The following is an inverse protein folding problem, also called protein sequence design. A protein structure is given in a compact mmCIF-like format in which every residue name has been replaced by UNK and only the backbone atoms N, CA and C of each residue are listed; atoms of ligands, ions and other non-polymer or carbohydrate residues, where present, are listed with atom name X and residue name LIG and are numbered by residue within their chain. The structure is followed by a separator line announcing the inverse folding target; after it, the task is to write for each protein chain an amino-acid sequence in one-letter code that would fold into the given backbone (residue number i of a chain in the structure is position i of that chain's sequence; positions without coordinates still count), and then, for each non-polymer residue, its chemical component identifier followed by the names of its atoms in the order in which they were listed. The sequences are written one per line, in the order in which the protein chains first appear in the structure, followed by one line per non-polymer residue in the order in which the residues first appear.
data_IF_621621592970
#
_entry.id   IF_621621592970
#
_cell.length_a   1.000
_cell.length_b   1.000
_cell.length_c   1.000
_cell.angle_alpha   90.00
_cell.angle_beta   90.00
_cell.angle_gamma   90.00
#
_symmetry.space_group_name_H-M   'P 1'
#
loop_
_entity.id
_entity.type
_entity.pdbx_description
1 polymer ?
#
# COMPACT_ATOMS: atom_id res chain seq x y z
N UNK A 1 4.44 -17.35 17.16
CA UNK A 1 3.64 -15.99 17.26
C UNK A 1 3.53 -15.68 15.74
N UNK A 2 2.24 -14.88 15.07
CA UNK A 2 1.92 -15.04 14.23
C UNK A 2 2.31 -13.27 13.82
N UNK A 3 3.10 -12.92 12.95
CA UNK A 3 2.70 -11.18 12.51
C UNK A 3 1.20 -11.21 11.61
N UNK A 4 0.87 -10.11 11.93
CA UNK A 4 0.15 -9.50 10.84
C UNK A 4 1.01 -8.59 9.89
N UNK A 5 0.73 -9.13 8.84
CA UNK A 5 1.52 -7.56 7.67
C UNK A 5 0.37 -7.50 6.99
N UNK A 6 -0.14 -6.03 6.82
CA UNK A 6 -0.71 -5.09 6.08
C UNK A 6 -0.62 -5.38 4.76
N UNK A 7 -1.39 -5.55 3.86
CA UNK A 7 -1.35 -6.03 2.41
C UNK A 7 -3.01 -5.92 1.40
N UNK A 8 -2.78 -5.22 0.47
CA UNK A 8 -3.31 -4.96 -0.48
C UNK A 8 -3.24 -4.89 -2.12
N UNK A 9 -3.90 -5.31 -2.70
CA UNK A 9 -3.66 -5.62 -4.16
C UNK A 9 -3.12 -5.12 -4.94
N UNK A 10 -4.54 -3.87 -4.48
CA UNK A 10 -4.44 -2.45 -5.16
C UNK A 10 -3.18 -1.59 -5.67
N UNK A 11 -2.58 -2.20 -4.44
CA UNK A 11 -1.43 -1.12 -4.18
C UNK A 11 -0.48 -1.82 -5.24
N UNK A 12 -0.64 -2.56 -6.39
CA UNK A 12 0.22 -3.12 -7.52
C UNK A 12 0.27 -1.95 -8.59
N UNK A 13 -1.10 -0.89 -8.26
CA UNK A 13 -1.39 0.16 -9.55
C UNK A 13 -0.69 1.76 -9.45
N UNK A 14 0.24 1.49 -7.98
CA UNK A 14 0.99 2.53 -7.58
C UNK A 14 2.66 2.54 -8.53
N UNK A 15 2.49 2.91 -9.57
CA UNK A 15 3.87 3.00 -10.17
C UNK A 15 4.00 4.36 -10.98
N UNK A 16 5.14 4.93 -10.18
CA UNK A 16 5.82 6.49 -10.97
C UNK A 16 6.55 6.47 -12.14
N UNK A 17 6.15 5.11 -12.82
CA UNK A 17 6.43 5.58 -14.28
C UNK A 17 8.07 4.92 -14.27
N UNK A 18 8.06 5.27 -15.66
CA UNK A 18 9.80 4.49 -16.32
C UNK A 18 10.80 5.36 -15.87
N UNK A 19 11.71 4.93 -15.54
CA UNK A 19 13.15 5.64 -14.61
C UNK A 19 12.93 6.44 -13.71
N UNK A 20 11.59 5.97 -12.85
CA UNK A 20 11.53 6.43 -11.23
C UNK A 20 11.65 5.24 -10.45
N UNK A 21 12.33 5.41 -9.39
CA UNK A 21 13.02 4.11 -8.43
C UNK A 21 11.79 3.20 -7.82
N UNK A 22 10.80 4.46 -7.47
CA UNK A 22 9.68 3.91 -6.93
C UNK A 22 8.46 3.20 -7.92
N UNK A 23 8.82 1.91 -8.26
CA UNK A 23 8.03 1.06 -9.49
C UNK A 23 6.96 -0.20 -8.56
N UNK A 24 6.11 -0.03 -9.45
CA UNK A 24 4.85 -1.02 -8.59
C UNK A 24 5.48 -2.71 -8.64
N UNK A 25 6.09 -2.87 -9.33
CA UNK A 25 6.80 -4.10 -9.44
C UNK A 25 7.56 -4.93 -7.81
N UNK A 26 7.45 -3.68 -7.18
CA UNK A 26 8.26 -4.41 -6.03
C UNK A 26 7.18 -5.00 -5.23
N UNK A 27 5.88 -3.92 -5.12
CA UNK A 27 4.62 -4.78 -4.20
C UNK A 27 3.98 -5.99 -5.15
N UNK A 28 4.19 -6.36 -6.19
CA UNK A 28 4.01 -7.67 -6.42
C UNK A 28 5.15 -8.83 -5.81
N UNK A 29 6.13 -8.89 -6.15
CA UNK A 29 7.35 -9.42 -5.97
C UNK A 29 7.70 -9.37 -4.33
N UNK A 30 7.22 -8.79 -3.55
CA UNK A 30 7.28 -9.34 -1.98
C UNK A 30 6.33 -10.05 -1.51
N UNK A 31 4.98 -10.33 -1.68
CA UNK A 31 4.01 -11.70 -1.47
C UNK A 31 4.52 -12.93 -1.53
N UNK A 32 5.12 -12.96 -3.01
CA UNK A 32 5.80 -14.19 -3.86
C UNK A 32 7.24 -14.58 -3.57
N UNK A 33 7.83 -13.79 -2.54
CA UNK A 33 9.41 -14.28 -2.29
C UNK A 33 9.22 -14.64 -0.76
N UNK A 34 8.08 -13.80 0.23
CA UNK A 34 7.77 -14.23 1.56
C UNK A 34 7.06 -15.84 1.15
N UNK A 35 6.17 -16.12 0.63
CA UNK A 35 5.40 -17.10 0.50
C UNK A 35 6.69 -18.32 -0.29
N UNK A 36 7.28 -18.05 -0.78
CA UNK A 36 8.56 -19.25 -1.25
C UNK A 36 9.40 -19.31 0.10
N UNK A 37 9.79 -18.69 0.97
CA UNK A 37 10.67 -18.38 1.82
C UNK A 37 10.21 -18.74 3.25
N UNK A 38 9.03 -18.41 3.82
CA UNK A 38 8.45 -18.61 5.20
C UNK A 38 6.93 -19.13 4.82
N UNK A 39 6.49 -20.24 5.92
CA UNK A 39 5.28 -20.67 5.66
C UNK A 39 4.10 -19.79 6.24
N UNK A 40 2.72 -19.60 5.84
CA UNK A 40 2.30 -18.66 6.41
C UNK A 40 1.90 -19.08 7.90
N UNK A 41 1.74 -20.68 8.04
CA UNK A 41 0.97 -20.89 9.54
C UNK A 41 2.21 -21.08 10.38
N UNK A 42 1.13 -20.33 11.37
CA UNK A 42 2.32 -19.99 13.31
C UNK A 42 3.14 -18.81 12.50
N UNK A 43 3.48 -18.72 11.52
CA UNK A 43 4.78 -17.36 11.44
C UNK A 43 3.67 -15.98 10.61
N UNK A 44 2.79 -15.76 9.65
CA UNK A 44 1.94 -14.69 9.67
C UNK A 44 1.05 -14.96 8.93
N UNK A 45 -0.32 -13.89 8.92
CA UNK A 45 -1.11 -13.86 8.12
C UNK A 45 -1.10 -12.45 7.32
N UNK A 46 -1.82 -12.06 6.12
CA UNK A 46 -1.82 -11.14 5.22
C UNK A 46 -3.19 -10.92 5.82
N UNK A 47 -3.61 -9.42 5.73
CA UNK A 47 -4.83 -8.38 6.23
C UNK A 47 -5.06 -7.62 5.45
N UNK A 48 -6.20 -7.47 4.47
CA UNK A 48 -6.41 -6.15 4.37
C UNK A 48 -6.93 -4.91 4.69
N UNK A 49 -5.84 -4.12 4.64
CA UNK A 49 -6.28 -2.89 5.35
C UNK A 49 -7.29 -2.12 4.84
N UNK A 50 -8.28 -1.12 5.59
CA UNK A 50 -9.06 -0.18 5.42
C UNK A 50 -8.39 1.08 5.01
N UNK A 51 -8.77 1.45 3.61
CA UNK A 51 -8.54 2.73 3.12
C UNK A 51 -8.55 4.23 4.70
N UNK A 52 -7.53 4.85 4.41
CA UNK A 52 -8.06 6.51 5.40
C UNK A 52 -8.98 6.65 5.14
N UNK A 53 -9.92 7.43 5.89
CA UNK A 53 -10.79 9.03 6.12
C UNK A 53 -10.39 9.79 5.25
N UNK A 54 -11.31 11.12 5.49
CA UNK A 54 -10.71 12.40 5.17
C UNK A 54 -10.37 12.77 6.86
N UNK A 55 -10.99 12.00 7.61
CA UNK A 55 -10.75 12.27 8.96
C UNK A 55 -9.23 11.86 9.78
N UNK A 56 -8.72 10.94 9.03
CA UNK A 56 -7.88 10.23 9.36
C UNK A 56 -6.55 11.13 8.44
N UNK A 57 -6.55 11.80 7.49
CA UNK A 57 -5.56 12.16 6.69
C UNK A 57 -5.46 13.79 7.37
N UNK A 58 -6.62 14.32 7.84
CA UNK A 58 -7.32 15.82 8.78
C UNK A 58 -6.04 15.58 9.88
N UNK A 59 -5.65 14.33 10.64
CA UNK A 59 -5.08 14.32 11.77
C UNK A 59 -3.07 15.11 11.43
N UNK A 60 -2.80 15.09 10.15
CA UNK A 60 -1.53 15.40 9.44
C UNK A 60 -1.39 16.66 8.54
N UNK A 61 -2.59 16.29 7.57
CA UNK A 61 -2.52 17.21 6.62
C UNK A 61 -3.42 18.40 6.51
N UNK A 62 -2.86 19.41 5.75
CA UNK A 62 -3.57 21.01 5.52
C UNK A 62 -5.23 20.20 4.86
N UNK A 63 -6.74 20.79 4.65
CA UNK A 63 -7.27 19.99 3.69
C UNK A 63 -7.16 20.82 2.24
N UNK A 64 -6.91 22.03 2.34
CA UNK A 64 -5.99 22.45 0.71
C UNK A 64 -5.26 21.31 0.16
N UNK A 65 -4.33 20.89 1.05
CA UNK A 65 -3.25 19.69 0.51
C UNK A 65 -4.13 18.49 -0.18
N UNK A 66 -5.04 17.77 0.92
CA UNK A 66 -6.08 16.90 0.66
C UNK A 66 -6.59 17.12 -0.90
N UNK A 67 -7.25 18.47 -0.64
CA UNK A 67 -8.30 18.63 -2.09
C UNK A 67 -7.53 18.80 -3.30
N UNK A 68 -6.16 19.39 -3.13
CA UNK A 68 -4.98 19.57 -4.27
C UNK A 68 -4.53 18.08 -4.84
N UNK A 69 -4.34 16.73 -4.11
CA UNK A 69 -3.88 15.68 -4.17
C UNK A 69 -4.95 15.06 -4.55
N UNK A 70 -6.84 15.01 -4.16
CA UNK A 70 -7.31 14.44 -4.84
C UNK A 70 -8.04 14.78 -6.30
N UNK A 71 -7.93 16.15 -6.70
CA UNK A 71 -8.37 16.50 -7.93
C UNK A 71 -6.94 16.38 -9.00
N UNK A 72 -5.56 16.38 -8.46
CA UNK A 72 -4.93 15.99 -9.17
C UNK A 72 -4.95 14.73 -10.08
N UNK A 73 -5.22 13.82 -9.20
CA UNK A 73 -5.42 12.17 -9.77
C UNK A 73 -6.77 12.19 -10.59
N UNK A 74 -7.79 13.16 -10.41
CA UNK A 74 -9.34 13.39 -10.89
C UNK A 74 -9.19 13.78 -13.24
N UNK A 75 -8.04 14.26 -12.77
CA UNK A 75 -7.94 15.03 -14.29
C UNK A 75 -6.93 13.72 -15.40
#
# INVERSE_FOLDING_TARGET
MTVTILYREELREYDFGVGHPFRGDRYEIFPKVLQQHVVPDGHYRLLAADTCTEEDLRLICSQEYIDFSRDYFRA
#
